data_IF_535926806240
#
_entry.id   IF_535926806240
#
_cell.length_a   1.000
_cell.length_b   1.000
_cell.length_c   1.000
_cell.angle_alpha   90.00
_cell.angle_beta   90.00
_cell.angle_gamma   90.00
#
_symmetry.space_group_name_H-M   'P 1'
#
loop_
_entity.id
_entity.type
_entity.pdbx_description
1 polymer ?
#
# COMPACT_ATOMS: atom_id res chain seq x y z
N UNK A 1 -14.36 -8.35 -0.13
CA UNK A 1 -13.34 -8.61 -1.58
C UNK A 1 -12.03 -8.79 -1.14
N UNK A 2 -11.13 -9.42 -1.73
CA UNK A 2 -9.51 -9.16 -1.47
C UNK A 2 -8.56 -8.90 -2.79
N UNK A 3 -8.31 -7.35 -2.45
CA UNK A 3 -7.70 -7.30 -4.13
C UNK A 3 -6.23 -7.72 -4.12
N UNK A 4 -5.95 -8.07 -5.52
CA UNK A 4 -5.12 -8.85 -5.63
C UNK A 4 -4.07 -7.79 -5.82
N UNK A 5 -3.03 -8.03 -5.30
CA UNK A 5 -1.25 -7.20 -5.20
C UNK A 5 -0.45 -6.08 -6.54
N UNK A 6 -0.64 -7.55 -7.85
CA UNK A 6 -0.81 -6.81 -9.11
C UNK A 6 -1.53 -5.44 -8.90
N UNK A 7 -2.73 -5.70 -8.62
CA UNK A 7 -3.92 -4.12 -9.13
C UNK A 7 -3.57 -3.04 -8.03
N UNK A 8 -2.90 -3.35 -6.75
CA UNK A 8 -2.18 -2.02 -6.62
C UNK A 8 -0.57 -1.93 -6.95
N UNK A 9 -0.25 -2.87 -7.60
CA UNK A 9 1.22 -2.46 -7.97
C UNK A 9 0.65 -1.39 -9.29
N UNK A 10 -0.09 -2.52 -10.07
CA UNK A 10 -0.99 -1.23 -11.63
C UNK A 10 -1.55 0.04 -11.01
N UNK A 11 -2.12 -0.09 -10.11
CA UNK A 11 -2.90 1.75 -9.45
C UNK A 11 -1.26 2.26 -9.63
N UNK A 12 0.05 2.28 -8.56
CA UNK A 12 1.03 2.66 -7.86
C UNK A 12 1.67 3.17 -9.42
N UNK A 13 2.04 2.09 -10.37
CA UNK A 13 2.76 2.57 -11.61
C UNK A 13 1.98 3.65 -11.96
N UNK A 14 0.68 3.92 -12.55
CA UNK A 14 -0.09 4.72 -12.66
C UNK A 14 0.25 5.97 -12.09
N UNK A 15 0.83 6.08 -11.11
CA UNK A 15 0.36 7.63 -10.04
C UNK A 15 2.19 7.92 -10.62
N UNK A 16 1.25 9.63 -11.25
CA UNK A 16 2.79 10.20 -12.30
C UNK A 16 3.54 11.59 -11.08
N UNK A 17 4.35 11.36 -10.81
CA UNK A 17 4.82 12.22 -10.37
C UNK A 17 5.29 13.99 -10.73
N UNK A 18 4.37 14.42 -9.94
CA UNK A 18 4.73 16.27 -10.81
C UNK A 18 4.88 16.92 -9.27
N UNK A 19 4.18 16.48 -8.34
CA UNK A 19 4.39 17.40 -6.99
C UNK A 19 3.53 16.71 -5.81
N UNK A 20 4.16 16.88 -4.61
CA UNK A 20 3.77 15.67 -3.04
C UNK A 20 2.48 15.79 -3.07
N UNK A 21 1.55 17.08 -3.26
CA UNK A 21 0.16 17.28 -3.26
C UNK A 21 -0.48 16.47 -3.90
N UNK A 22 -0.47 16.20 -5.23
CA UNK A 22 -0.74 15.04 -6.32
C UNK A 22 -0.67 13.50 -5.62
N UNK A 23 0.14 13.19 -5.16
CA UNK A 23 0.66 12.03 -5.22
C UNK A 23 -0.17 11.56 -3.73
N UNK A 24 -0.94 11.87 -3.01
CA UNK A 24 -1.88 11.61 -1.92
C UNK A 24 -3.40 11.80 -2.89
N UNK A 25 -3.19 12.63 -3.67
CA UNK A 25 -4.52 12.54 -3.88
C UNK A 25 -4.89 11.72 -5.24
N UNK A 26 -3.68 11.38 -6.14
CA UNK A 26 -4.11 10.40 -7.15
C UNK A 26 -4.13 9.17 -6.50
N UNK A 27 -3.63 8.91 -5.02
CA UNK A 27 -4.21 7.61 -4.70
C UNK A 27 -5.18 7.30 -4.36
N UNK A 28 -5.87 8.52 -3.30
CA UNK A 28 -6.84 8.46 -3.21
C UNK A 28 -8.17 8.23 -4.28
N UNK A 29 -7.71 8.81 -5.82
CA UNK A 29 -8.57 8.90 -6.68
C UNK A 29 -8.50 7.46 -7.07
N UNK A 30 -7.70 7.06 -7.75
CA UNK A 30 -7.33 6.15 -8.19
C UNK A 30 -7.51 4.52 -6.80
N UNK A 31 -7.86 4.65 -5.93
CA UNK A 31 -8.24 3.52 -4.75
C UNK A 31 -10.03 4.11 -4.88
N UNK A 32 -10.59 4.93 -5.18
CA UNK A 32 -11.77 5.34 -5.28
C UNK A 32 -12.23 4.28 -6.32
N UNK A 33 -11.63 4.95 -7.58
CA UNK A 33 -11.60 4.42 -8.87
C UNK A 33 -11.61 2.84 -9.43
N UNK A 34 -10.60 2.32 -8.62
CA UNK A 34 -10.76 0.68 -8.69
C UNK A 34 -11.42 0.36 -7.60
N UNK A 35 -11.15 0.29 -6.23
CA UNK A 35 -11.77 -0.02 -4.61
C UNK A 35 -12.49 0.84 -4.34
N UNK A 36 -13.53 1.17 -4.52
CA UNK A 36 -14.83 2.10 -3.68
C UNK A 36 -15.07 2.00 -2.41
N UNK A 37 -14.99 0.72 -1.95
CA UNK A 37 -15.52 -0.41 -1.23
C UNK A 37 -13.87 -0.18 0.56
N UNK A 38 -12.56 -0.28 -0.73
CA UNK A 38 -11.71 0.32 0.39
C UNK A 38 -11.07 1.44 0.42
N UNK A 39 -11.31 2.41 -0.07
CA UNK A 39 -11.75 3.89 0.44
C UNK A 39 -12.54 4.41 0.94
N UNK A 40 -13.74 3.82 1.30
CA UNK A 40 -14.63 4.31 2.05
C UNK A 40 -14.16 3.51 3.46
N UNK A 41 -14.08 2.30 3.81
CA UNK A 41 -13.37 1.70 4.92
C UNK A 41 -11.75 2.46 5.19
N UNK A 42 -11.03 3.44 4.43
CA UNK A 42 -10.18 3.86 4.69
C UNK A 42 -10.04 5.60 5.30
N UNK A 43 -11.42 6.10 4.22
CA UNK A 43 -12.08 7.82 5.13
C UNK A 43 -12.47 7.58 6.15
N UNK A 44 -13.47 6.24 6.75
CA UNK A 44 -13.93 6.24 8.25
C UNK A 44 -12.79 6.12 8.96
N UNK A 45 -11.74 5.72 8.79
CA UNK A 45 -10.48 5.92 9.58
C UNK A 45 -9.71 7.24 9.39
N UNK A 46 -10.12 8.58 8.96
CA UNK A 46 -9.79 9.43 8.53
C UNK A 46 -8.32 9.39 7.72
N UNK A 47 -8.16 8.45 6.68
CA UNK A 47 -7.06 8.32 6.17
C UNK A 47 -5.63 7.78 6.75
N UNK A 48 -5.79 7.16 8.00
CA UNK A 48 -4.61 6.51 9.12
C UNK A 48 -3.47 5.25 7.91
N UNK A 49 -2.62 6.23 8.23
CA UNK A 49 -1.49 5.99 7.51
C UNK A 49 -0.89 4.34 7.39
N UNK A 50 -1.25 4.10 8.20
CA UNK A 50 -0.97 2.54 9.33
C UNK A 50 -2.35 1.65 9.10
N UNK A 51 -3.33 2.05 8.06
CA UNK A 51 -4.36 1.37 7.96
C UNK A 51 -4.18 -0.05 7.63
N UNK A 52 -3.89 -1.38 7.73
CA UNK A 52 -3.90 -2.62 7.01
C UNK A 52 -4.87 -2.86 5.99
N UNK A 53 -4.00 -2.61 4.76
CA UNK A 53 -5.20 -3.27 3.68
C UNK A 53 -5.03 -4.61 3.84
N UNK A 54 -6.41 -5.50 3.95
CA UNK A 54 -6.20 -6.86 3.28
C UNK A 54 -6.52 -6.84 1.62
N UNK A 55 -4.89 -7.14 1.42
CA UNK A 55 -4.28 -7.26 -0.01
C UNK A 55 -3.85 -8.96 -0.29
N UNK A 56 -3.70 -9.60 -1.27
CA UNK A 56 -3.33 -11.39 -1.62
C UNK A 56 -1.91 -11.22 -2.75
N UNK A 57 -0.92 -11.57 -1.71
CA UNK A 57 -0.05 -11.91 -2.91
C UNK A 57 0.38 -13.11 -3.48
N UNK A 58 0.47 -13.21 -4.60
CA UNK A 58 1.05 -14.80 -5.17
C UNK A 58 1.90 -14.97 -4.46
N UNK A 59 2.39 -15.54 -3.09
CA UNK A 59 3.30 -16.17 -2.64
C UNK A 59 3.41 -17.79 -3.88
N UNK A 60 4.59 -18.11 -3.85
CA UNK A 60 5.08 -19.54 -4.49
C UNK A 60 3.71 -20.54 -4.22
N UNK A 61 3.36 -20.28 -2.90
CA UNK A 61 2.83 -21.57 -2.36
C UNK A 61 1.04 -21.10 -3.10
N UNK A 62 0.53 -22.82 -3.21
CA UNK A 62 -0.93 -23.23 -3.92
C UNK A 62 -1.78 -22.40 -3.11
N UNK A 63 -1.82 -21.75 -2.23
CA UNK A 63 -2.89 -21.06 -1.24
C UNK A 63 -2.59 -19.27 -0.97
N UNK A 64 -3.24 -19.06 -1.67
CA UNK A 64 -3.14 -17.74 -2.01
C UNK A 64 -3.49 -17.19 -0.58
N UNK A 65 -2.86 -16.62 0.20
CA UNK A 65 -3.59 -16.16 1.91
C UNK A 65 -3.94 -14.61 1.83
N UNK A 66 -5.01 -14.23 1.91
CA UNK A 66 -5.18 -12.70 2.30
C UNK A 66 -3.91 -12.04 3.31
N UNK A 67 -3.05 -11.66 2.65
CA UNK A 67 -2.40 -10.69 3.56
C UNK A 67 -2.72 -9.42 4.34
N UNK A 68 -2.10 -8.85 5.50
CA UNK A 68 -2.58 -7.61 5.73
C UNK A 68 -1.47 -6.70 5.65
N UNK A 69 -1.53 -5.32 5.28
CA UNK A 69 -0.39 -4.61 4.62
C UNK A 69 -0.56 -3.16 4.91
N UNK A 70 -0.19 -2.16 5.41
CA UNK A 70 -0.27 -0.98 4.92
C UNK A 70 0.56 -0.38 3.71
N UNK A 71 -0.16 0.71 3.71
CA UNK A 71 0.27 1.78 1.97
C UNK A 71 1.75 1.48 2.13
N UNK A 72 2.46 1.61 3.30
CA UNK A 72 4.33 1.42 3.00
C UNK A 72 4.58 -0.05 2.33
N UNK A 73 4.15 -0.80 2.60
CA UNK A 73 4.29 -2.01 2.30
C UNK A 73 4.50 -2.48 1.25
N UNK A 74 2.96 -1.53 0.51
CA UNK A 74 2.82 -1.77 -1.13
C UNK A 74 3.44 -0.56 -1.94
N UNK A 75 3.87 0.52 -1.37
CA UNK A 75 5.02 0.80 -1.60
C UNK A 75 6.68 0.58 -2.10
N UNK A 76 6.80 0.10 -1.27
CA UNK A 76 7.72 -0.85 -1.46
C UNK A 76 7.56 -1.92 -2.20
N UNK A 77 6.96 -3.15 -2.13
CA UNK A 77 6.64 -3.92 -3.42
C UNK A 77 6.80 -3.13 -4.45
N UNK A 78 6.28 -2.15 -5.06
CA UNK A 78 6.41 -1.31 -6.13
C UNK A 78 7.27 -0.83 -6.46
N UNK A 79 8.28 -1.02 -5.60
CA UNK A 79 9.26 -0.16 -6.16
C UNK A 79 9.23 1.57 -6.22
N UNK A 80 8.36 2.46 -5.63
CA UNK A 80 7.90 3.52 -5.43
C UNK A 80 8.69 4.12 -4.28
N UNK A 81 9.62 4.26 -4.43
CA UNK A 81 10.87 5.07 -3.36
C UNK A 81 10.54 6.54 -3.19
N UNK A 82 9.44 7.13 -4.32
CA UNK A 82 8.81 8.49 -3.93
C UNK A 82 8.01 8.52 -2.98
N UNK A 83 7.14 7.77 -3.06
CA UNK A 83 5.83 7.23 -2.31
C UNK A 83 6.19 6.82 -0.56
N UNK A 84 7.36 6.18 -0.63
CA UNK A 84 7.91 5.74 0.49
C UNK A 84 8.19 6.80 0.95
N UNK A 85 9.37 7.64 0.36
CA UNK A 85 9.53 9.20 1.18
C UNK A 85 8.82 10.11 1.76
N UNK A 86 7.67 10.17 0.71
CA UNK A 86 6.50 10.62 1.34
C UNK A 86 5.63 10.15 2.67
N UNK A 87 5.12 9.20 2.77
CA UNK A 87 4.59 8.37 3.62
C UNK A 87 5.64 8.22 4.97
N UNK A 88 7.03 8.55 5.04
CA UNK A 88 7.87 8.34 6.04
C UNK A 88 7.98 9.95 6.71
N UNK A 89 8.02 10.69 5.18
CA UNK A 89 8.43 12.04 5.32
C UNK A 89 7.32 13.29 5.63
N UNK A 90 5.97 13.12 5.18
CA UNK A 90 5.57 14.11 5.03
C UNK A 90 3.93 13.39 5.79
N UNK A 91 4.40 12.05 6.49
CA UNK A 91 2.86 11.62 6.66
C UNK A 91 3.36 10.97 8.22
N UNK A 92 4.27 11.06 8.47
CA UNK A 92 5.05 10.39 9.57
C UNK A 92 4.50 8.73 9.48
N UNK A 93 3.93 8.39 8.79
CA UNK A 93 3.39 6.51 8.25
C UNK A 93 4.66 5.68 9.72
N UNK A 94 4.30 4.69 10.21
CA UNK A 94 4.69 4.02 10.83
C UNK A 94 5.57 3.00 10.22
N UNK A 95 7.19 2.65 10.34
CA UNK A 95 7.78 2.00 9.34
C UNK A 95 7.75 0.92 9.76
N UNK A 96 7.43 0.97 10.79
CA UNK A 96 7.51 -0.28 12.30
C UNK A 96 6.46 -1.04 12.12
N UNK A 97 5.08 -0.56 11.55
CA UNK A 97 3.44 -1.43 11.16
C UNK A 97 4.25 -2.74 10.80
N UNK A 98 3.53 -3.79 11.51
CA UNK A 98 3.67 -5.17 11.33
C UNK A 98 2.12 -5.65 10.41
N UNK A 99 2.27 -5.97 9.43
CA UNK A 99 1.62 -7.13 8.38
C UNK A 99 1.10 -8.05 9.25
N UNK A 100 0.11 -9.32 8.38
CA UNK A 100 -0.65 -10.45 8.64
C UNK A 100 0.34 -11.32 9.13
N UNK A 101 1.97 -10.98 8.94
CA UNK A 101 2.83 -12.76 9.61
C UNK A 101 4.04 -11.49 10.34
N UNK A 102 3.06 -10.55 11.11
CA UNK A 102 4.31 -9.69 11.82
C UNK A 102 5.20 -8.97 10.75
N UNK A 103 5.25 -9.36 9.88
CA UNK A 103 6.38 -8.35 8.87
C UNK A 103 6.15 -7.09 8.89
N UNK A 104 7.33 -6.50 8.82
CA UNK A 104 7.29 -4.91 8.78
C UNK A 104 7.83 -4.90 7.13
N UNK A 105 7.70 -3.32 6.82
CA UNK A 105 8.02 -2.51 5.70
C UNK A 105 9.46 -3.23 5.31
N UNK A 106 10.49 -3.44 6.22
CA UNK A 106 12.21 -3.91 5.67
C UNK A 106 11.77 -5.05 5.61
N UNK A 107 10.99 -6.09 6.35
CA UNK A 107 10.99 -7.60 5.67
C UNK A 107 10.88 -7.45 4.47
N UNK A 108 9.50 -7.07 3.86
CA UNK A 108 9.32 -6.70 2.48
C UNK A 108 10.32 -6.26 1.63
N UNK A 109 11.28 -5.45 1.93
CA UNK A 109 12.17 -4.80 1.09
C UNK A 109 13.44 -5.92 1.05
N UNK A 110 13.58 -6.69 2.16
CA UNK A 110 14.78 -7.39 1.91
C UNK A 110 14.71 -8.77 1.08
N UNK A 111 12.88 -9.03 0.90
CA UNK A 111 12.43 -9.83 0.37
C UNK A 111 12.67 -9.75 -0.81
N UNK A 112 12.36 -8.18 -1.52
CA UNK A 112 12.03 -8.10 -3.24
C UNK A 112 13.29 -6.56 -3.46
N UNK A 113 14.33 -6.84 -2.81
CA UNK A 113 15.33 -5.66 -3.00
C UNK A 113 16.83 -6.41 -3.68
#
# INVERSE_FOLDING_TARGET
MTSTLEKWEEMLRSVHFNNLSDISEQIKEVLKAQHQSTYEEWEQKSFNENHLFSACVRAFTRFAKPIKCTLLHIAIFSDRLDIVKYLIADKNADVDARGSDDDTALHLAAMFG
#
